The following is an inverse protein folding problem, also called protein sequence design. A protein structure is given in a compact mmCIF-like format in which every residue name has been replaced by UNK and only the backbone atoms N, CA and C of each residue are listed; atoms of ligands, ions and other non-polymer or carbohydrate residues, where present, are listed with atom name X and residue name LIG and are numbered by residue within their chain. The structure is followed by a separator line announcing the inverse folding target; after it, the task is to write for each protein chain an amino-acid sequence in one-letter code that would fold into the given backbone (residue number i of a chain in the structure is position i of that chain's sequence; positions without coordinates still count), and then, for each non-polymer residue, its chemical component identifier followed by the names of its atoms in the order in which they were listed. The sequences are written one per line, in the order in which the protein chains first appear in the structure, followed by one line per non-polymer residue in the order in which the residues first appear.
data_IF_717424247892
#
_entry.id   IF_717424247892
#
_cell.length_a   1.000
_cell.length_b   1.000
_cell.length_c   1.000
_cell.angle_alpha   90.00
_cell.angle_beta   90.00
_cell.angle_gamma   90.00
#
_symmetry.space_group_name_H-M   'P 1'
#
loop_
_entity.id
_entity.type
_entity.pdbx_description
1 polymer ?
#
# COMPACT_ATOMS: atom_id res chain seq x y z
N UNK A 1 -0.55 -37.55 -20.52
CA UNK A 1 -1.35 -36.32 -20.47
C UNK A 1 -1.72 -36.06 -19.12
N UNK A 2 -1.23 -35.09 -18.55
CA UNK A 2 -2.12 -33.90 -17.20
C UNK A 2 -3.32 -33.52 -17.66
N UNK A 3 -4.14 -33.93 -17.02
CA UNK A 3 -5.44 -32.68 -17.31
C UNK A 3 -5.20 -31.41 -16.55
N UNK A 4 -5.14 -30.27 -16.98
CA UNK A 4 -5.36 -28.71 -16.50
C UNK A 4 -6.61 -28.88 -15.67
N UNK A 5 -6.82 -28.93 -13.89
CA UNK A 5 -7.78 -28.12 -13.25
C UNK A 5 -7.79 -26.77 -13.60
N UNK A 6 -9.33 -25.84 -14.15
CA UNK A 6 -9.47 -24.87 -14.86
C UNK A 6 -9.77 -24.87 -13.25
N UNK A 7 -8.90 -23.99 -11.72
CA UNK A 7 -10.19 -23.34 -11.07
C UNK A 7 -10.50 -22.13 -11.28
N UNK A 8 -11.79 -21.92 -11.55
CA UNK A 8 -13.02 -20.80 -11.76
C UNK A 8 -12.92 -20.38 -10.44
N UNK A 9 -12.24 -19.24 -9.99
CA UNK A 9 -12.28 -18.71 -8.65
C UNK A 9 -13.58 -17.43 -8.88
N UNK A 10 -14.50 -17.63 -8.82
CA UNK A 10 -15.57 -16.80 -8.90
C UNK A 10 -15.57 -16.25 -7.10
N UNK A 11 -14.87 -15.05 -7.04
CA UNK A 11 -15.00 -14.20 -6.13
C UNK A 11 -16.39 -14.17 -5.43
N UNK A 12 -17.02 -14.49 -4.25
CA UNK A 12 -18.04 -14.02 -3.64
C UNK A 12 -17.41 -12.56 -3.36
N UNK A 13 -18.11 -11.64 -3.97
CA UNK A 13 -18.47 -10.58 -3.37
C UNK A 13 -18.99 -10.52 -1.93
N UNK A 14 -18.21 -10.34 -1.08
CA UNK A 14 -18.57 -10.03 -0.03
C UNK A 14 -19.54 -8.67 0.75
N UNK A 15 -20.94 -9.18 1.08
CA UNK A 15 -22.26 -7.94 1.54
C UNK A 15 -21.49 -6.66 1.67
N UNK A 16 -20.27 -6.69 2.14
CA UNK A 16 -20.01 -5.24 2.67
C UNK A 16 -19.21 -4.27 1.21
N UNK A 17 -18.75 -5.16 0.19
CA UNK A 17 -18.38 -4.22 -0.93
C UNK A 17 -19.63 -3.96 -1.78
N UNK A 18 -21.00 -4.36 -1.66
CA UNK A 18 -21.71 -4.36 -2.01
C UNK A 18 -22.20 -2.93 -1.63
N UNK A 19 -22.61 -2.95 -0.06
CA UNK A 19 -22.95 -1.41 0.78
C UNK A 19 -22.26 -0.57 0.53
N UNK A 20 -20.79 -0.63 0.37
CA UNK A 20 -19.67 0.71 0.09
C UNK A 20 -20.33 1.09 -1.31
N UNK A 21 -20.92 -0.05 -2.52
CA UNK A 21 -21.08 0.46 -3.76
C UNK A 21 -22.56 1.45 -3.76
N UNK A 22 -23.54 1.08 -2.90
CA UNK A 22 -24.76 1.72 -2.81
C UNK A 22 -24.81 3.41 -2.21
N UNK A 23 -23.36 3.82 -1.57
CA UNK A 23 -24.20 4.92 -0.68
C UNK A 23 -23.07 6.21 -1.79
N UNK A 24 -22.89 6.08 -3.10
CA UNK A 24 -22.17 6.74 -3.56
C UNK A 24 -23.12 7.69 -4.91
N UNK A 25 -24.25 7.12 -4.61
CA UNK A 25 -25.80 7.43 -5.71
C UNK A 25 -26.62 8.62 -5.64
N UNK A 26 -25.81 9.77 -4.94
CA UNK A 26 -26.63 11.04 -4.16
C UNK A 26 -25.75 12.19 -4.25
N UNK A 27 -25.23 12.33 -5.86
CA UNK A 27 -24.70 14.02 -5.81
C UNK A 27 -25.32 14.80 -7.29
N UNK A 28 -26.24 15.26 -7.43
CA UNK A 28 -26.62 16.46 -8.13
C UNK A 28 -25.40 17.15 -9.31
N UNK A 29 -26.01 16.70 -10.62
CA UNK A 29 -25.40 17.27 -11.63
C UNK A 29 -26.40 18.58 -12.48
N UNK A 30 -25.23 19.83 -11.97
CA UNK A 30 -26.38 20.75 -12.06
C UNK A 30 -25.40 21.99 -11.91
N UNK A 31 -24.24 22.62 -12.64
CA UNK A 31 -23.62 23.96 -12.62
C UNK A 31 -23.02 23.94 -14.04
N UNK A 32 -23.21 25.60 -14.77
CA UNK A 32 -23.05 25.65 -16.06
C UNK A 32 -21.16 25.59 -16.52
N UNK A 33 -21.25 25.79 -18.04
CA UNK A 33 -19.81 25.86 -18.70
C UNK A 33 -19.57 27.35 -18.35
N UNK A 34 -18.21 27.97 -17.91
CA UNK A 34 -17.61 28.70 -18.21
C UNK A 34 -16.58 28.64 -19.31
N UNK A 35 -16.51 29.52 -20.48
CA UNK A 35 -15.58 29.69 -21.30
C UNK A 35 -14.02 30.21 -20.79
N UNK A 36 -12.79 29.77 -21.41
CA UNK A 36 -11.97 30.92 -21.67
C UNK A 36 -10.50 30.69 -20.83
N UNK A 37 -9.62 30.38 -21.29
CA UNK A 37 -8.23 30.19 -20.67
C UNK A 37 -7.03 28.95 -21.23
N UNK A 38 -6.60 29.64 -22.54
CA UNK A 38 -5.47 28.60 -22.27
C UNK A 38 -4.11 28.56 -21.48
N UNK A 39 -4.54 27.42 -20.35
CA UNK A 39 -3.57 27.03 -19.76
C UNK A 39 -2.41 25.80 -20.51
N UNK A 40 -1.53 26.59 -20.23
CA UNK A 40 -0.30 25.77 -20.81
C UNK A 40 -0.50 24.19 -20.50
N UNK A 41 -0.59 23.41 -21.35
CA UNK A 41 -0.85 21.47 -20.80
C UNK A 41 0.56 21.46 -20.69
N UNK A 42 1.05 21.25 -19.31
CA UNK A 42 1.93 20.30 -18.40
C UNK A 42 1.07 19.12 -18.13
N UNK A 43 1.41 18.47 -19.32
CA UNK A 43 0.47 16.97 -19.55
C UNK A 43 0.44 15.82 -18.03
N UNK A 44 -0.73 16.16 -17.64
CA UNK A 44 -1.13 15.51 -16.34
C UNK A 44 -0.17 14.01 -16.19
N UNK A 45 -0.01 13.52 -15.48
CA UNK A 45 0.90 12.21 -15.11
C UNK A 45 -0.07 11.35 -15.44
N UNK A 46 -0.26 10.10 -15.85
CA UNK A 46 -1.48 8.94 -16.38
C UNK A 46 -1.47 8.37 -14.77
N UNK A 47 -3.47 8.70 -14.53
CA UNK A 47 -3.57 8.08 -13.59
C UNK A 47 -4.58 6.53 -13.31
N UNK A 48 -4.06 5.70 -12.93
CA UNK A 48 -4.67 4.34 -13.04
C UNK A 48 -6.31 4.72 -12.10
N UNK A 49 -7.50 4.34 -12.66
CA UNK A 49 -8.30 4.18 -11.56
C UNK A 49 -8.81 3.47 -11.80
N UNK A 50 -9.24 2.79 -10.77
CA UNK A 50 -9.95 1.31 -10.73
C UNK A 50 -11.17 1.70 -9.95
N UNK A 51 -12.77 1.26 -10.88
CA UNK A 51 -13.87 1.77 -10.95
C UNK A 51 -14.08 0.57 -10.04
N UNK A 52 -13.72 -0.24 -9.35
CA UNK A 52 -14.80 -1.25 -8.22
C UNK A 52 -14.11 -0.55 -7.06
N UNK A 53 -13.27 -0.06 -6.95
CA UNK A 53 -12.51 0.23 -5.45
C UNK A 53 -12.82 1.73 -5.52
N UNK A 54 -13.06 2.43 -6.53
CA UNK A 54 -12.19 3.94 -6.19
C UNK A 54 -10.80 4.43 -6.07
N UNK A 55 -10.68 3.50 -6.30
CA UNK A 55 -8.79 3.25 -6.25
C UNK A 55 -7.83 4.39 -7.37
N UNK A 56 -7.89 5.05 -6.71
CA UNK A 56 -7.02 6.50 -8.17
C UNK A 56 -5.63 6.41 -7.48
N UNK A 57 -4.36 5.97 -8.50
CA UNK A 57 -3.33 5.74 -7.98
C UNK A 57 -2.61 6.45 -9.17
N UNK A 58 -1.52 7.52 -8.63
CA UNK A 58 -0.91 8.24 -9.80
C UNK A 58 -0.15 7.69 -10.16
N UNK A 59 0.72 7.63 -11.33
CA UNK A 59 1.66 6.33 -12.22
C UNK A 59 2.68 7.53 -12.22
N UNK A 60 3.81 7.83 -11.59
CA UNK A 60 5.14 7.89 -11.53
C UNK A 60 6.17 7.47 -11.87
N UNK A 61 6.23 6.05 -12.34
CA UNK A 61 6.84 5.62 -13.26
C UNK A 61 7.93 5.83 -13.91
N UNK A 62 7.66 6.96 -14.34
CA UNK A 62 8.94 7.21 -15.47
C UNK A 62 9.45 8.76 -14.57
N UNK A 63 8.92 8.87 -13.17
CA UNK A 63 10.12 9.96 -13.10
C UNK A 63 10.41 9.58 -11.80
N UNK A 64 10.95 8.00 -11.63
CA UNK A 64 10.93 7.38 -10.54
C UNK A 64 12.78 7.07 -10.69
N UNK A 65 13.87 6.41 -10.32
CA UNK A 65 15.05 6.39 -10.65
C UNK A 65 15.00 5.22 -11.26
N UNK A 66 15.33 5.14 -12.26
CA UNK A 66 15.46 3.20 -13.14
C UNK A 66 16.71 2.50 -12.53
N UNK A 67 17.89 3.19 -11.65
CA UNK A 67 18.14 2.15 -11.11
C UNK A 67 17.92 1.65 -9.30
N UNK A 68 17.18 2.19 -9.29
CA UNK A 68 15.93 1.36 -8.23
C UNK A 68 16.00 0.16 -8.36
N UNK A 69 15.57 -0.31 -9.83
CA UNK A 69 14.90 -1.44 -10.35
C UNK A 69 16.13 -2.31 -10.63
N UNK A 70 16.56 -3.54 -9.64
CA UNK A 70 17.57 -4.45 -9.97
C UNK A 70 17.28 -4.99 -11.46
N UNK A 71 15.88 -5.23 -11.19
CA UNK A 71 15.93 -6.70 -12.50
C UNK A 71 14.25 -6.83 -13.14
N UNK A 72 13.72 -6.79 -14.16
CA UNK A 72 12.61 -7.21 -14.54
C UNK A 72 11.73 -8.63 -13.83
N UNK A 73 10.91 -8.57 -13.48
CA UNK A 73 10.29 -10.19 -12.92
C UNK A 73 8.73 -10.39 -13.64
N UNK A 74 8.56 -11.47 -13.82
CA UNK A 74 6.76 -11.74 -13.75
C UNK A 74 5.93 -11.48 -12.96
N UNK A 75 5.13 -9.96 -13.30
CA UNK A 75 4.31 -9.72 -11.60
C UNK A 75 3.39 -11.02 -11.32
N UNK A 76 2.54 -11.76 -12.40
CA UNK A 76 1.90 -13.00 -11.99
C UNK A 76 2.65 -14.11 -10.52
N UNK A 77 4.18 -13.60 -10.45
CA UNK A 77 4.74 -14.54 -9.19
C UNK A 77 4.67 -13.88 -8.11
N UNK A 78 3.86 -12.39 -8.25
CA UNK A 78 4.26 -11.62 -6.78
C UNK A 78 2.49 -11.75 -6.10
N UNK A 79 2.49 -12.28 -5.17
CA UNK A 79 1.45 -12.86 -4.34
C UNK A 79 1.34 -12.12 -3.01
N UNK A 80 2.62 -11.00 -2.38
CA UNK A 80 2.25 -10.23 -1.16
C UNK A 80 2.55 -8.93 -1.47
N UNK A 81 1.94 -8.11 -0.29
CA UNK A 81 2.21 -6.73 -0.16
C UNK A 81 3.36 -6.91 0.86
N UNK A 82 4.26 -6.01 1.20
CA UNK A 82 4.55 -5.39 2.44
C UNK A 82 4.31 -4.10 3.08
N UNK A 83 4.17 -4.16 4.15
CA UNK A 83 3.61 -3.04 5.01
C UNK A 83 4.75 -1.75 5.28
N UNK A 84 5.17 -0.54 4.97
CA UNK A 84 5.97 0.11 5.46
C UNK A 84 5.96 1.20 5.99
N UNK A 85 6.47 2.08 7.12
CA UNK A 85 6.35 3.55 6.90
C UNK A 85 7.90 4.03 6.67
N UNK A 86 7.77 5.16 6.08
CA UNK A 86 8.77 6.04 5.81
C UNK A 86 9.74 6.40 6.81
N UNK A 87 9.64 5.90 7.73
CA UNK A 87 9.92 7.02 9.18
C UNK A 87 10.03 8.73 8.91
N UNK A 88 9.53 9.56 7.59
CA UNK A 88 9.42 10.54 7.68
C UNK A 88 8.11 10.89 6.97
N UNK A 89 7.91 12.52 7.21
CA UNK A 89 7.23 12.90 5.93
C UNK A 89 7.72 14.14 5.20
N UNK A 90 7.19 14.23 3.63
CA UNK A 90 7.78 15.36 3.03
C UNK A 90 6.49 16.35 2.66
N UNK A 91 5.22 15.82 3.38
CA UNK A 91 4.15 16.66 2.89
C UNK A 91 3.19 15.80 2.27
N UNK A 92 2.75 16.40 1.13
CA UNK A 92 1.48 15.99 0.33
C UNK A 92 1.92 15.94 -0.82
N UNK A 93 3.17 17.46 -1.93
CA UNK A 93 4.07 17.03 -2.83
C UNK A 93 4.85 15.84 -3.46
N UNK A 94 3.80 14.98 -4.11
CA UNK A 94 4.23 13.78 -5.15
C UNK A 94 5.54 13.90 -5.59
N UNK A 95 6.38 14.93 -5.71
CA UNK A 95 7.29 15.30 -6.43
C UNK A 95 8.63 15.00 -5.61
N UNK A 96 7.97 15.18 -4.09
CA UNK A 96 8.78 15.03 -3.19
C UNK A 96 9.06 13.56 -3.01
N UNK A 97 9.00 12.67 -3.51
CA UNK A 97 8.48 11.31 -3.37
C UNK A 97 9.26 10.19 -4.47
N UNK A 98 9.18 10.54 -5.44
CA UNK A 98 9.99 9.95 -7.01
C UNK A 98 11.41 9.41 -6.52
N UNK A 99 12.23 9.34 -5.56
CA UNK A 99 13.70 8.61 -4.90
C UNK A 99 12.79 7.43 -3.86
N UNK A 100 11.86 7.48 -3.40
CA UNK A 100 11.48 6.25 -2.14
C UNK A 100 11.44 5.36 -2.94
N UNK A 101 12.34 4.25 -2.64
CA UNK A 101 12.59 2.73 -3.19
C UNK A 101 11.39 2.03 -2.43
N UNK A 102 10.55 2.25 -3.59
CA UNK A 102 9.11 1.38 -2.92
C UNK A 102 8.51 1.05 -4.51
N UNK A 103 7.32 0.40 -4.29
CA UNK A 103 6.70 0.20 -5.72
C UNK A 103 5.52 1.10 -5.73
N UNK A 104 5.10 1.24 -4.30
CA UNK A 104 4.11 2.43 -3.72
C UNK A 104 4.17 3.30 -2.56
N UNK A 105 3.73 4.35 -2.51
CA UNK A 105 3.51 5.54 -1.46
C UNK A 105 2.53 5.95 -1.30
N UNK A 106 2.34 6.11 0.20
CA UNK A 106 0.80 6.44 0.67
C UNK A 106 1.20 8.16 1.28
N UNK A 107 0.62 9.14 0.62
CA UNK A 107 0.87 10.64 1.09
C UNK A 107 0.04 10.84 2.73
N UNK A 108 0.30 11.78 3.23
CA UNK A 108 -0.35 12.19 4.51
C UNK A 108 -1.83 12.59 3.76
N UNK A 109 -2.48 12.80 3.05
CA UNK A 109 -3.77 13.41 2.22
C UNK A 109 -4.54 12.13 1.86
N UNK A 110 -3.38 11.32 1.53
CA UNK A 110 -3.90 9.68 0.77
C UNK A 110 -3.66 9.43 -0.80
N UNK A 111 -3.13 10.39 -1.34
CA UNK A 111 -2.65 10.14 -2.61
C UNK A 111 -2.16 8.70 -2.44
N UNK A 112 -2.16 7.68 -3.50
CA UNK A 112 -1.48 7.27 -3.76
C UNK A 112 -0.52 7.62 -5.11
N UNK A 113 0.90 7.14 -4.78
CA UNK A 113 2.01 7.33 -6.16
C UNK A 113 2.20 5.66 -6.42
N UNK A 114 2.30 4.90 -7.85
CA UNK A 114 3.14 4.03 -8.13
C UNK A 114 4.25 4.96 -8.58
N UNK A 115 5.37 4.28 -7.58
CA UNK A 115 6.91 5.11 -7.87
C UNK A 115 7.45 3.69 -8.94
N UNK A 116 7.63 2.66 -8.84
CA UNK A 116 7.82 1.57 -9.67
C UNK A 116 7.20 0.57 -10.47
N UNK A 117 6.55 -0.27 -11.12
CA UNK A 117 5.86 -1.01 -11.91
C UNK A 117 6.03 -2.15 -11.08
N UNK A 118 4.90 -3.08 -10.86
CA UNK A 118 5.14 -4.37 -9.97
C UNK A 118 6.06 -5.29 -10.40
N UNK A 119 6.66 -5.50 -11.95
CA UNK A 119 7.43 -5.97 -12.77
C UNK A 119 8.51 -5.80 -12.11
N UNK A 120 9.04 -4.77 -11.30
CA UNK A 120 10.38 -4.02 -11.21
C UNK A 120 10.54 -5.64 -9.74
N UNK A 121 11.88 -5.61 -9.52
CA UNK A 121 12.44 -6.02 -8.07
C UNK A 121 13.37 -5.13 -7.77
N UNK A 122 12.53 -4.80 -6.67
CA UNK A 122 13.44 -4.04 -5.73
C UNK A 122 14.08 -4.27 -4.25
N UNK A 123 14.81 -4.05 -4.06
CA UNK A 123 15.47 -4.32 -2.36
C UNK A 123 14.82 -3.07 -1.63
N UNK A 124 13.54 -3.51 -1.63
CA UNK A 124 12.77 -2.80 -0.23
C UNK A 124 12.48 -3.54 0.89
N UNK A 125 12.55 -4.96 0.87
CA UNK A 125 11.08 -5.58 1.98
C UNK A 125 12.34 -6.76 2.59
N UNK A 126 13.95 -6.76 2.15
CA UNK A 126 14.63 -7.65 2.85
C UNK A 126 14.33 -8.69 1.82
N UNK A 127 14.29 -10.18 2.75
CA UNK A 127 13.82 -11.45 2.32
C UNK A 127 12.46 -11.34 1.84
N UNK A 128 11.76 -10.94 1.57
CA UNK A 128 10.23 -10.44 0.95
C UNK A 128 10.60 -10.57 -0.23
N UNK A 129 11.78 -9.39 -1.09
CA UNK A 129 11.64 -8.75 -2.37
C UNK A 129 10.97 -9.71 -3.52
N UNK A 130 11.09 -11.19 -3.59
CA UNK A 130 11.41 -11.76 -5.02
C UNK A 130 9.63 -11.74 -5.11
N UNK A 131 8.75 -11.90 -4.23
CA UNK A 131 7.71 -12.18 -4.37
C UNK A 131 6.50 -10.94 -3.80
N UNK A 132 6.97 -10.05 -4.06
CA UNK A 132 6.04 -8.89 -2.43
C UNK A 132 6.42 -8.06 -3.71
N UNK A 133 5.22 -6.78 -3.51
CA UNK A 133 5.43 -5.60 -3.41
C UNK A 133 5.52 -4.81 -2.43
N UNK A 134 5.76 -3.62 -1.90
CA UNK A 134 6.87 -2.53 -0.75
C UNK A 134 5.27 -1.73 -0.89
N UNK A 135 5.01 -1.32 -0.23
CA UNK A 135 4.11 0.04 -0.09
C UNK A 135 4.95 0.91 1.22
N UNK A 136 4.95 2.58 1.05
CA UNK A 136 5.60 3.20 1.93
C UNK A 136 4.34 4.21 2.44
N UNK A 137 4.22 4.11 3.64
CA UNK A 137 3.33 5.56 4.19
C UNK A 137 4.20 6.01 4.83
N UNK A 138 4.29 7.56 4.17
CA UNK A 138 4.64 9.23 4.34
C UNK A 138 4.17 9.37 6.17
N UNK A 139 5.59 9.22 6.54
CA UNK A 139 5.25 9.35 8.17
C UNK A 139 6.31 8.51 9.36
N UNK A 140 6.89 9.09 10.29
CA UNK A 140 7.30 8.45 11.37
C UNK A 140 6.43 8.34 12.26
N UNK A 141 5.60 6.98 12.26
CA UNK A 141 4.93 6.67 13.01
C UNK A 141 5.17 5.75 14.47
N UNK A 142 4.53 6.02 15.96
CA UNK A 142 4.56 5.67 16.92
C UNK A 142 5.33 4.11 17.33
N UNK A 143 5.56 3.86 18.00
CA UNK A 143 6.13 2.30 18.45
C UNK A 143 5.36 1.78 19.31
N UNK A 144 5.07 0.46 19.86
CA UNK A 144 3.81 0.05 20.73
C UNK A 144 3.89 0.82 21.85
N UNK A 145 5.41 1.53 22.25
CA UNK A 145 5.76 2.44 23.59
C UNK A 145 5.61 3.67 23.21
N UNK A 146 4.68 4.15 22.13
CA UNK A 146 4.45 5.61 21.89
C UNK A 146 5.53 6.43 21.46
N UNK A 147 6.29 5.81 21.22
CA UNK A 147 7.90 6.62 20.77
C UNK A 147 7.86 6.72 18.91
N UNK A 148 8.93 7.71 18.71
CA UNK A 148 9.08 7.54 17.20
C UNK A 148 10.24 7.83 17.41
N UNK A 149 10.51 7.11 15.80
CA UNK A 149 12.21 7.05 15.74
C UNK A 149 12.93 8.42 15.43
N UNK A 150 13.65 8.86 16.42
CA UNK A 150 14.54 9.83 16.02
C UNK A 150 13.74 11.07 15.72
N UNK A 151 12.58 11.07 16.67
CA UNK A 151 11.61 12.06 16.82
C UNK A 151 12.05 13.62 16.35
N UNK A 152 13.20 13.85 17.23
CA UNK A 152 14.11 16.00 17.36
C UNK A 152 14.10 15.75 15.62
N UNK A 153 14.32 14.77 15.02
CA UNK A 153 15.10 14.62 13.59
C UNK A 153 13.54 14.99 12.58
N UNK A 154 12.91 14.19 12.54
CA UNK A 154 11.94 13.51 11.73
C UNK A 154 10.15 13.66 11.96
N UNK A 155 10.31 14.16 13.10
CA UNK A 155 9.02 14.60 13.84
C UNK A 155 8.37 13.54 14.25
N UNK A 156 7.02 13.53 14.69
CA UNK A 156 5.91 12.18 15.20
C UNK A 156 4.81 12.32 14.79
N UNK A 157 4.13 11.60 13.75
CA UNK A 157 2.98 11.92 13.43
C UNK A 157 1.95 10.61 13.54
N UNK A 158 0.73 10.96 12.89
CA UNK A 158 -0.40 10.29 13.86
C UNK A 158 -0.45 9.44 11.93
N UNK A 159 -1.02 8.42 11.94
CA UNK A 159 -1.31 7.82 10.83
C UNK A 159 -2.99 8.25 10.03
N UNK A 160 -3.23 9.20 9.56
CA UNK A 160 -4.28 9.99 8.68
C UNK A 160 -5.51 8.74 8.07
N UNK A 161 -7.26 9.43 8.39
CA UNK A 161 -7.79 8.55 7.87
C UNK A 161 -8.06 8.62 6.43
N UNK A 162 -7.45 9.18 5.73
CA UNK A 162 -7.58 9.44 4.54
C UNK A 162 -5.91 7.79 4.18
N UNK A 163 -5.20 8.12 4.74
CA UNK A 163 -3.69 6.98 4.83
C UNK A 163 -4.40 5.42 4.87
N UNK A 164 -5.15 5.17 5.60
CA UNK A 164 -6.14 4.19 6.26
C UNK A 164 -6.98 3.49 5.00
N UNK A 165 -7.99 4.55 4.50
CA UNK A 165 -8.57 4.50 3.43
C UNK A 165 -8.20 4.27 1.81
N UNK A 166 -6.62 4.60 1.87
CA UNK A 166 -5.92 4.37 0.72
C UNK A 166 -4.98 3.17 0.64
N UNK A 167 -4.76 3.08 1.93
CA UNK A 167 -3.71 1.35 2.04
C UNK A 167 -5.29 0.38 1.86
N UNK A 168 -6.28 0.64 2.22
CA UNK A 168 -7.24 -0.50 2.28
C UNK A 168 -7.60 -0.88 0.47
N UNK A 169 -7.64 0.46 -0.19
CA UNK A 169 -7.85 0.74 -1.54
C UNK A 169 -7.00 0.17 -2.10
N UNK A 170 -5.34 0.07 -2.21
CA UNK A 170 -4.29 -0.23 -2.45
C UNK A 170 -4.48 -2.04 -2.68
N UNK A 171 -5.13 -2.02 -1.46
CA UNK A 171 -4.74 -3.82 -1.08
C UNK A 171 -6.16 -4.57 -2.04
N UNK A 172 -7.06 -3.50 -2.30
CA UNK A 172 -8.40 -4.54 -2.83
C UNK A 172 -8.04 -4.46 -4.57
N UNK A 173 -7.29 -2.94 -5.21
CA UNK A 173 -6.51 -2.93 -6.24
C UNK A 173 -5.77 -4.24 -6.81
N UNK A 174 -5.00 -4.19 -5.57
CA UNK A 174 -3.71 -5.40 -5.61
C UNK A 174 -3.91 -6.97 -5.82
N UNK A 175 -4.82 -7.10 -5.29
CA UNK A 175 -6.40 -8.32 -5.29
C UNK A 175 -6.37 -8.48 -6.63
N UNK A 176 -7.07 -7.74 -6.96
CA UNK A 176 -7.46 -8.32 -8.56
C UNK A 176 -6.51 -8.16 -9.54
N UNK A 177 -5.48 -7.06 -9.06
CA UNK A 177 -4.25 -6.57 -10.47
C UNK A 177 -3.40 -7.88 -10.60
N UNK A 178 -2.93 -8.55 -9.15
CA UNK A 178 -2.14 -9.58 -9.21
C UNK A 178 -2.94 -10.72 -8.28
N UNK A 179 -3.78 -10.78 -7.94
CA UNK A 179 -4.04 -11.98 -7.57
C UNK A 179 -3.69 -11.96 -5.94
N UNK A 180 -3.33 -10.85 -5.30
CA UNK A 180 -2.63 -10.70 -4.05
C UNK A 180 -3.43 -11.44 -2.92
N UNK A 181 -2.14 -12.58 -2.24
CA UNK A 181 -2.94 -13.38 -0.92
C UNK A 181 -2.31 -12.94 -0.05
N UNK A 182 -1.28 -12.55 0.20
CA UNK A 182 -0.77 -11.86 1.46
C UNK A 182 -0.52 -10.53 1.71
N UNK A 183 -0.65 -10.46 3.02
CA UNK A 183 -0.02 -8.98 3.81
C UNK A 183 0.76 -9.15 4.55
N UNK A 184 1.79 -8.53 4.68
CA UNK A 184 2.89 -8.73 5.49
C UNK A 184 3.67 -7.56 5.92
N UNK A 185 4.39 -7.38 7.45
CA UNK A 185 4.90 -6.31 7.63
C UNK A 185 6.22 -6.60 7.45
N UNK A 186 7.29 -5.13 7.26
CA UNK A 186 8.51 -5.41 6.92
C UNK A 186 9.78 -5.88 8.27
N UNK A 187 9.05 -5.70 9.59
CA UNK A 187 9.64 -6.72 10.77
C UNK A 187 9.65 -7.88 10.22
N UNK A 188 8.76 -8.79 9.68
CA UNK A 188 8.49 -9.98 10.01
C UNK A 188 10.22 -10.77 8.69
N UNK A 189 10.71 -9.62 8.15
CA UNK A 189 11.89 -10.03 7.28
C UNK A 189 13.28 -9.69 7.87
N UNK A 190 13.13 -8.70 9.14
CA UNK A 190 14.42 -8.14 9.21
C UNK A 190 13.94 -7.62 10.45
N UNK A 191 15.01 -7.89 11.81
CA UNK A 191 14.92 -7.65 12.99
C UNK A 191 15.77 -5.88 12.92
N UNK A 192 16.35 -5.65 12.33
CA UNK A 192 16.46 -4.35 12.41
C UNK A 192 15.20 -3.25 11.97
N UNK A 193 13.97 -3.97 11.65
CA UNK A 193 12.46 -3.01 11.30
C UNK A 193 11.78 -3.67 12.09
N UNK A 194 12.22 -3.75 13.71
CA UNK A 194 11.31 -4.40 14.14
C UNK A 194 9.55 -3.68 14.48
N UNK A 195 9.51 -1.84 14.02
CA UNK A 195 8.72 -1.24 14.59
C UNK A 195 8.52 -0.64 13.14
N UNK A 196 8.42 -1.59 11.97
CA UNK A 196 7.97 -1.40 10.48
C UNK A 196 7.15 -1.92 10.10
N UNK A 197 5.74 -1.81 9.76
CA UNK A 197 5.40 -0.49 9.60
C UNK A 197 4.62 0.05 10.43
N UNK A 198 4.62 -0.11 11.83
CA UNK A 198 4.05 0.16 13.23
C UNK A 198 3.04 -0.19 13.43
N UNK A 199 2.52 -0.36 14.88
CA UNK A 199 0.83 -1.00 14.99
C UNK A 199 0.01 -0.07 14.68
N UNK A 200 -0.43 0.77 13.94
CA UNK A 200 -1.39 1.79 13.65
C UNK A 200 -1.42 1.21 12.10
N UNK A 201 -0.25 1.57 10.94
CA UNK A 201 -0.53 0.54 10.13
C UNK A 201 -0.53 -0.53 10.45
N UNK A 202 -0.15 -1.44 10.56
CA UNK A 202 -0.37 -2.71 10.83
C UNK A 202 -2.26 -3.36 11.09
N UNK A 203 -2.38 -2.48 12.46
CA UNK A 203 -3.55 -2.76 13.13
C UNK A 203 -5.24 -2.59 11.73
N UNK A 204 -4.90 -0.90 11.44
CA UNK A 204 -6.12 -0.40 10.61
C UNK A 204 -5.90 -1.11 9.29
N UNK A 205 -4.53 -1.52 8.71
CA UNK A 205 -4.47 -1.88 7.34
C UNK A 205 -4.23 -3.55 6.96
N UNK A 206 -3.22 -3.86 7.19
CA UNK A 206 -2.66 -5.24 7.89
C UNK A 206 -3.60 -6.54 8.22
N UNK A 207 -3.94 -6.20 9.32
CA UNK A 207 -5.16 -6.72 10.38
C UNK A 207 -6.63 -6.98 9.94
N UNK A 208 -6.83 -5.53 9.11
CA UNK A 208 -8.13 -5.23 8.72
C UNK A 208 -7.79 -6.31 7.32
N UNK A 209 -7.12 -6.73 6.48
CA UNK A 209 -6.92 -7.06 5.05
C UNK A 209 -6.61 -8.60 6.14
N UNK A 210 -6.36 -9.23 6.71
CA UNK A 210 -7.00 -10.28 6.91
C UNK A 210 -8.43 -10.38 7.38
N UNK A 211 -8.78 -9.73 8.66
CA UNK A 211 -9.96 -10.18 8.85
C UNK A 211 -11.08 -10.08 8.05
N UNK A 212 -11.14 -9.16 6.97
CA UNK A 212 -12.47 -8.52 5.95
C UNK A 212 -11.85 -9.06 4.75
N UNK A 213 -10.94 -9.42 4.61
CA UNK A 213 -9.96 -10.03 2.73
C UNK A 213 -10.23 -11.97 2.89
N UNK A 214 -9.79 -11.98 3.92
CA UNK A 214 -8.79 -13.23 4.37
C UNK A 214 -7.66 -13.34 3.65
N UNK A 215 -7.08 -12.13 3.73
CA UNK A 215 -5.92 -12.30 3.23
C UNK A 215 -4.79 -13.20 4.18
N UNK A 216 -3.55 -13.30 4.14
CA UNK A 216 -2.63 -14.67 5.07
C UNK A 216 -1.54 -13.56 5.45
N UNK A 217 -0.99 -13.46 6.78
CA UNK A 217 0.23 -13.22 7.43
C UNK A 217 1.43 -14.02 7.39
N UNK A 218 1.22 -15.24 7.40
CA UNK A 218 2.07 -16.30 8.00
C UNK A 218 1.58 -17.01 8.79
N UNK A 219 0.52 -16.69 9.79
CA UNK A 219 0.00 -16.75 10.82
C UNK A 219 0.64 -16.47 12.46
N UNK A 220 0.28 -16.66 13.04
CA UNK A 220 1.21 -16.34 14.94
C UNK A 220 2.55 -16.97 15.10
N UNK A 221 3.80 -15.78 15.22
CA UNK A 221 4.99 -16.61 15.00
C UNK A 221 5.88 -16.41 13.93
N UNK A 222 5.31 -16.21 12.56
CA UNK A 222 5.81 -16.22 11.50
C UNK A 222 6.95 -15.31 10.82
N UNK A 223 7.69 -15.39 11.08
CA UNK A 223 9.12 -14.43 10.41
C UNK A 223 10.12 -15.42 9.54
N UNK A 224 10.78 -14.63 8.79
CA UNK A 224 12.40 -14.87 7.57
C UNK A 224 13.26 -14.45 8.74
N UNK A 225 14.05 -15.32 8.03
CA UNK A 225 15.40 -15.23 8.62
C UNK A 225 15.43 -14.13 10.01
N UNK A 226 16.03 -13.11 10.10
CA UNK A 226 16.35 -12.15 11.53
C UNK A 226 15.23 -11.29 11.55
N UNK A 227 14.10 -11.47 10.96
CA UNK A 227 13.09 -10.75 11.28
C UNK A 227 12.12 -11.11 12.87
N UNK A 228 11.14 -10.54 13.20
CA UNK A 228 10.14 -10.89 14.78
C UNK A 228 8.92 -11.06 14.27
N UNK A 229 8.14 -11.69 14.65
CA UNK A 229 6.84 -12.11 14.47
C UNK A 229 5.77 -10.83 14.44
N UNK A 230 4.50 -10.45 14.16
CA UNK A 230 3.53 -9.31 14.54
C UNK A 230 3.29 -9.78 15.78
N UNK A 231 3.18 -9.18 16.83
CA UNK A 231 2.86 -9.18 18.31
C UNK A 231 1.69 -9.14 18.70
N UNK A 232 1.16 -9.53 19.14
CA UNK A 232 -0.99 -9.59 19.97
C UNK A 232 -1.13 -8.17 19.67
N UNK A 233 -0.12 -7.17 20.49
CA UNK A 233 -0.75 -5.73 20.78
C UNK A 233 -0.88 -4.81 19.61
N UNK A 234 -0.22 -5.54 18.04
CA UNK A 234 -0.52 -4.85 17.11
C UNK A 234 -2.16 -5.71 16.34
N UNK A 235 -2.38 -6.75 16.59
CA UNK A 235 -3.17 -7.16 16.25
C UNK A 235 -4.82 -7.19 16.69
N UNK A 236 -4.68 -6.28 18.09
CA UNK A 236 -5.74 -6.01 18.54
C UNK A 236 -5.82 -4.60 18.72
N UNK A 237 -4.69 -4.13 18.14
CA UNK A 237 -4.98 -2.59 18.30
C UNK A 237 -4.79 -2.15 19.66
N UNK A 238 -4.10 -2.98 20.49
CA UNK A 238 -4.07 -2.10 22.04
C UNK A 238 -2.71 -2.11 22.11
N UNK A 239 -2.35 -0.65 21.84
CA UNK A 239 -1.57 0.14 22.80
C UNK A 239 -1.23 -0.16 24.21
#
# INVERSE_FOLDING_TARGET
MMKYHKRENEARLIPELEAMLTDSNSMDLDSPAEEGGEEQFLGSLPVIWDWLTNCRIEDRTKLSPKEHRIRSRDPATVYALVLHQMAFSRGNDPNRYNRVKSHFAILPDGKILQLHPISAYLYASNGFNKKSVAVEFAGNFPSTRGRCWKAEKYGCHQLTQAQIRSGRCLIQYLIRKIGLTHVLAHRQASKSRANCPGPDIWYNVGQWAIDRLGLKDGGPGFKIGTGKPITEAWRSGKS
#
